data_IF_098520342371
#
_entry.id   IF_098520342371
#
_cell.length_a   1.000
_cell.length_b   1.000
_cell.length_c   1.000
_cell.angle_alpha   90.00
_cell.angle_beta   90.00
_cell.angle_gamma   90.00
#
_symmetry.space_group_name_H-M   'P 1'
#
loop_
_entity.id
_entity.type
_entity.pdbx_description
1 polymer ?
#
# COMPACT_ATOMS: atom_id res chain seq x y z
N UNK A 1 50.41 31.97 30.58
CA UNK A 1 50.26 29.89 29.49
C UNK A 1 49.03 29.57 30.62
N UNK A 2 48.19 29.12 29.72
CA UNK A 2 47.06 28.22 30.37
C UNK A 2 46.82 27.10 29.60
N UNK A 3 46.97 26.16 30.17
CA UNK A 3 47.03 24.46 29.43
C UNK A 3 45.37 24.43 29.70
N UNK A 4 45.63 24.21 28.42
CA UNK A 4 43.74 23.13 27.67
C UNK A 4 43.80 22.17 28.13
N UNK A 5 42.67 21.71 29.15
CA UNK A 5 42.54 20.56 29.74
C UNK A 5 41.44 19.89 28.46
N UNK A 6 42.09 18.66 27.81
CA UNK A 6 40.86 17.96 27.21
C UNK A 6 40.66 17.31 27.70
N UNK A 7 39.08 17.29 27.57
CA UNK A 7 37.78 16.33 28.48
C UNK A 7 38.24 14.74 27.71
N UNK A 8 38.45 14.19 28.57
CA UNK A 8 39.02 13.00 28.56
C UNK A 8 37.48 12.19 28.39
N UNK A 9 37.10 11.80 26.97
CA UNK A 9 36.15 10.46 26.70
C UNK A 9 35.85 9.25 27.04
N UNK A 10 34.55 9.35 28.19
CA UNK A 10 34.44 8.72 29.16
C UNK A 10 34.19 6.94 28.14
N UNK A 11 35.39 6.20 28.68
CA UNK A 11 35.27 4.85 28.26
C UNK A 11 33.74 3.82 28.50
N UNK A 12 32.83 3.50 27.11
CA UNK A 12 31.51 3.05 27.68
C UNK A 12 31.81 1.52 28.43
N UNK A 13 30.53 1.18 29.38
CA UNK A 13 30.92 -0.23 30.18
C UNK A 13 30.45 -0.66 29.60
N UNK A 14 30.57 -2.02 29.96
CA UNK A 14 29.66 -3.67 29.71
C UNK A 14 28.66 -3.57 29.57
N UNK A 15 27.95 -2.91 30.31
CA UNK A 15 26.13 -2.70 30.14
C UNK A 15 26.11 -2.29 28.92
N UNK A 16 26.85 -0.57 29.09
CA UNK A 16 26.32 -0.10 27.25
C UNK A 16 26.93 -0.48 26.01
N UNK A 17 27.68 -1.61 26.03
CA UNK A 17 27.99 -2.56 24.90
C UNK A 17 26.58 -3.52 24.72
N UNK A 18 26.60 -4.29 25.47
CA UNK A 18 25.39 -5.14 25.48
C UNK A 18 23.62 -4.84 25.29
N UNK A 19 23.30 -3.50 25.61
CA UNK A 19 22.52 -2.66 25.80
C UNK A 19 22.20 -2.47 23.71
N UNK A 20 23.55 -1.59 23.21
CA UNK A 20 23.72 -1.65 22.03
C UNK A 20 23.50 -2.71 20.73
N UNK A 21 24.55 -3.85 21.20
CA UNK A 21 24.38 -4.98 20.87
C UNK A 21 22.84 -5.19 20.48
N UNK A 22 21.96 -5.42 21.30
CA UNK A 22 20.32 -5.65 21.34
C UNK A 22 19.34 -4.69 21.23
N UNK A 23 19.81 -3.00 20.82
CA UNK A 23 19.38 -2.45 20.13
C UNK A 23 19.90 -2.69 18.70
N UNK A 24 20.92 -3.07 17.95
CA UNK A 24 20.76 -3.24 16.51
C UNK A 24 20.33 -4.85 16.20
N UNK A 25 20.20 -5.35 17.13
CA UNK A 25 19.39 -6.61 16.78
C UNK A 25 18.39 -6.40 16.26
N UNK A 26 17.29 -5.91 17.58
CA UNK A 26 16.26 -4.97 17.36
C UNK A 26 15.61 -4.74 15.95
N UNK A 27 16.81 -3.48 15.71
CA UNK A 27 16.42 -2.81 14.28
C UNK A 27 16.89 -3.68 13.24
N UNK A 28 17.79 -4.65 13.30
CA UNK A 28 18.13 -5.77 12.26
C UNK A 28 16.33 -6.34 11.92
N UNK A 29 15.55 -6.58 12.87
CA UNK A 29 14.69 -7.34 12.70
C UNK A 29 13.36 -6.96 12.40
N UNK A 30 13.53 -5.81 13.01
CA UNK A 30 12.57 -4.70 12.53
C UNK A 30 12.91 -4.64 11.17
N UNK A 31 13.67 -3.96 10.54
CA UNK A 31 13.83 -3.82 9.04
C UNK A 31 13.55 -5.05 8.02
N UNK A 32 13.96 -6.32 8.62
CA UNK A 32 13.64 -7.89 7.97
C UNK A 32 12.02 -8.17 7.93
N UNK A 33 11.72 -7.92 9.13
CA UNK A 33 9.61 -7.80 9.19
C UNK A 33 9.05 -7.01 8.37
N UNK A 34 9.47 -5.75 8.11
CA UNK A 34 8.59 -4.74 7.35
C UNK A 34 9.79 -4.26 6.00
N UNK A 35 10.74 -5.35 5.37
CA UNK A 35 11.36 -5.43 4.30
C UNK A 35 10.14 -5.56 2.69
N UNK A 36 9.49 -6.69 3.07
CA UNK A 36 8.62 -6.75 2.15
C UNK A 36 6.85 -6.41 1.84
N UNK A 37 6.99 -5.27 3.19
CA UNK A 37 5.26 -4.85 3.18
C UNK A 37 5.13 -4.20 1.98
N UNK A 38 4.24 -4.21 1.34
CA UNK A 38 3.97 -3.78 -0.08
C UNK A 38 3.47 -2.38 0.28
N UNK A 39 3.60 -1.21 -0.39
CA UNK A 39 3.03 0.11 -0.38
C UNK A 39 1.27 0.13 0.68
N UNK A 40 1.11 0.72 1.30
CA UNK A 40 -0.44 0.79 1.53
C UNK A 40 -0.91 1.18 0.75
N UNK A 41 -0.61 2.07 0.03
CA UNK A 41 -1.08 2.95 -1.39
C UNK A 41 -1.94 1.85 -2.14
N UNK A 42 -1.20 0.54 -2.20
CA UNK A 42 -1.71 -0.55 -3.02
C UNK A 42 -2.80 -0.74 -2.70
N UNK A 43 -3.38 -0.68 -1.84
CA UNK A 43 -4.83 -1.38 -1.63
C UNK A 43 -6.00 -0.37 -2.03
N UNK A 44 -5.26 0.82 -2.36
CA UNK A 44 -6.51 1.73 -2.90
C UNK A 44 -7.42 1.53 -4.55
N UNK A 45 -6.60 0.66 -5.08
CA UNK A 45 -7.03 0.04 -6.33
C UNK A 45 -8.02 -0.98 -6.07
N UNK A 46 -9.45 -0.44 -5.19
CA UNK A 46 -10.48 -1.72 -5.65
C UNK A 46 -10.33 -2.14 -6.84
N UNK A 47 -9.68 -3.36 -6.37
CA UNK A 47 -10.45 -4.52 -7.56
C UNK A 47 -11.69 -4.51 -7.53
N UNK A 48 -12.43 -3.61 -8.17
CA UNK A 48 -13.92 -3.84 -8.36
C UNK A 48 -14.03 -5.09 -9.59
N UNK A 49 -14.67 -6.28 -8.36
CA UNK A 49 -15.46 -7.60 -9.59
C UNK A 49 -15.43 -7.02 -10.71
N UNK A 50 -14.76 -7.12 -11.63
CA UNK A 50 -15.67 -7.26 -12.99
C UNK A 50 -16.26 -7.97 -14.02
N UNK A 51 -17.12 -8.36 -15.03
CA UNK A 51 -17.25 -9.60 -15.66
C UNK A 51 -16.43 -10.06 -16.72
N UNK A 52 -16.10 -11.50 -17.13
CA UNK A 52 -14.96 -11.60 -17.85
C UNK A 52 -15.91 -11.79 -18.97
N UNK A 53 -15.89 -10.70 -20.31
CA UNK A 53 -16.24 -10.85 -21.77
C UNK A 53 -15.71 -11.62 -22.44
N UNK A 54 -16.64 -12.77 -23.45
CA UNK A 54 -16.44 -13.47 -23.91
C UNK A 54 -16.81 -13.40 -25.50
N UNK A 55 -16.36 -12.64 -26.27
CA UNK A 55 -16.68 -12.47 -27.63
C UNK A 55 -16.67 -13.55 -28.62
N UNK A 56 -17.17 -13.84 -30.11
CA UNK A 56 -17.10 -14.75 -30.92
C UNK A 56 -16.12 -13.97 -32.13
N UNK A 57 -15.50 -13.95 -33.14
CA UNK A 57 -14.85 -13.83 -33.75
C UNK A 57 -15.97 -12.38 -34.78
N UNK A 58 -16.55 -12.44 -35.11
CA UNK A 58 -17.14 -10.69 -35.41
C UNK A 58 -17.36 -10.19 -34.17
N UNK A 59 -16.55 -10.01 -32.58
CA UNK A 59 -17.02 -9.09 -31.99
C UNK A 59 -18.18 -9.22 -31.14
N UNK A 60 -19.15 -9.97 -31.31
CA UNK A 60 -20.26 -10.62 -30.75
C UNK A 60 -20.18 -10.77 -29.61
N UNK A 61 -20.69 -10.03 -28.47
CA UNK A 61 -20.78 -11.24 -27.14
C UNK A 61 -21.32 -12.42 -26.93
N UNK A 62 -20.55 -13.56 -26.68
CA UNK A 62 -20.62 -14.90 -26.94
C UNK A 62 -21.32 -15.12 -25.49
N UNK A 63 -20.36 -15.03 -24.68
CA UNK A 63 -20.82 -15.39 -22.68
C UNK A 63 -20.08 -14.12 -22.11
N UNK A 64 -20.36 -14.32 -21.04
CA UNK A 64 -20.08 -13.37 -19.72
C UNK A 64 -20.02 -14.30 -18.48
N UNK A 65 -18.44 -14.21 -17.62
CA UNK A 65 -18.52 -14.97 -17.16
C UNK A 65 -18.33 -14.26 -15.58
N UNK A 66 -19.01 -14.47 -14.86
CA UNK A 66 -18.95 -13.78 -13.53
C UNK A 66 -19.27 -14.06 -12.20
N UNK A 67 -18.96 -14.50 -11.28
CA UNK A 67 -19.29 -15.09 -9.83
C UNK A 67 -21.02 -14.43 -9.11
N UNK A 68 -20.37 -13.50 -8.16
CA UNK A 68 -22.03 -12.81 -7.62
C UNK A 68 -22.42 -11.82 -8.67
N UNK A 69 -21.71 -10.84 -9.13
CA UNK A 69 -22.01 -9.81 -9.75
C UNK A 69 -21.78 -9.84 -11.22
N UNK A 70 -22.81 -9.20 -11.75
CA UNK A 70 -22.37 -8.66 -13.04
C UNK A 70 -21.69 -7.16 -13.66
N UNK A 71 -20.64 -6.83 -13.30
CA UNK A 71 -20.28 -5.08 -13.37
C UNK A 71 -19.48 -4.85 -14.47
N UNK A 72 -19.97 -4.14 -15.55
CA UNK A 72 -19.21 -3.38 -16.58
C UNK A 72 -18.63 -2.22 -16.00
N UNK A 73 -17.29 -1.73 -16.34
CA UNK A 73 -16.63 -0.82 -16.19
C UNK A 73 -16.91 0.46 -16.82
N UNK A 74 -17.57 1.58 -16.38
CA UNK A 74 -18.05 2.95 -17.83
C UNK A 74 -17.08 4.23 -16.99
N UNK A 75 -16.87 4.96 -17.92
CA UNK A 75 -15.96 6.33 -17.09
C UNK A 75 -16.87 7.26 -16.74
N UNK A 76 -17.08 8.10 -15.88
CA UNK A 76 -17.94 8.92 -15.25
C UNK A 76 -18.62 10.17 -16.13
N UNK A 77 -17.64 10.23 -17.73
CA UNK A 77 -17.88 10.72 -18.68
C UNK A 77 -18.45 10.37 -19.78
N UNK A 78 -18.97 8.92 -19.66
CA UNK A 78 -19.77 8.78 -20.58
C UNK A 78 -21.02 8.44 -20.09
N UNK A 79 -21.20 8.70 -18.70
CA UNK A 79 -22.78 8.60 -18.00
C UNK A 79 -23.12 10.03 -18.41
N UNK A 80 -25.04 9.81 -18.82
CA UNK A 80 -25.54 10.74 -19.01
C UNK A 80 -25.64 12.08 -17.34
N UNK A 81 -25.18 13.11 -17.85
CA UNK A 81 -25.34 14.07 -16.58
C UNK A 81 -26.53 13.61 -15.17
N UNK A 82 -27.68 13.66 -15.37
CA UNK A 82 -28.68 13.21 -14.20
C UNK A 82 -28.69 11.91 -13.86
N UNK A 83 -27.63 10.76 -14.29
CA UNK A 83 -27.28 9.50 -13.41
C UNK A 83 -26.77 10.49 -12.34
N UNK A 84 -25.64 10.92 -12.73
CA UNK A 84 -24.58 11.40 -11.62
C UNK A 84 -25.58 12.28 -10.45
N UNK A 85 -26.47 13.56 -10.98
CA UNK A 85 -27.12 13.89 -10.05
C UNK A 85 -28.31 12.69 -9.27
N UNK A 86 -28.83 11.79 -9.99
CA UNK A 86 -29.45 11.23 -8.97
C UNK A 86 -29.19 10.59 -8.08
N UNK A 87 -27.73 9.88 -8.26
CA UNK A 87 -27.28 9.27 -6.92
C UNK A 87 -27.07 10.47 -5.76
N UNK A 88 -25.93 11.46 -6.40
CA UNK A 88 -26.29 12.33 -5.56
C UNK A 88 -27.47 13.03 -4.71
N UNK A 89 -28.51 13.18 -5.28
CA UNK A 89 -29.66 13.32 -4.18
C UNK A 89 -30.38 12.71 -3.36
N UNK A 90 -30.37 11.18 -3.46
CA UNK A 90 -30.38 9.95 -2.51
C UNK A 90 -29.40 9.69 -1.40
N UNK A 91 -28.20 9.94 -1.83
CA UNK A 91 -27.20 10.17 -0.92
C UNK A 91 -27.53 11.28 0.03
#
# INVERSE_FOLDING_TARGET
MKKKKYKRFKKLSRKQKIFLILLAGFILICMYLFYDIPSPFNLNSDQISVSTKLMDRNGKLFYEIYTDERRTPIELTDLPPYVIEATLAIE
#
